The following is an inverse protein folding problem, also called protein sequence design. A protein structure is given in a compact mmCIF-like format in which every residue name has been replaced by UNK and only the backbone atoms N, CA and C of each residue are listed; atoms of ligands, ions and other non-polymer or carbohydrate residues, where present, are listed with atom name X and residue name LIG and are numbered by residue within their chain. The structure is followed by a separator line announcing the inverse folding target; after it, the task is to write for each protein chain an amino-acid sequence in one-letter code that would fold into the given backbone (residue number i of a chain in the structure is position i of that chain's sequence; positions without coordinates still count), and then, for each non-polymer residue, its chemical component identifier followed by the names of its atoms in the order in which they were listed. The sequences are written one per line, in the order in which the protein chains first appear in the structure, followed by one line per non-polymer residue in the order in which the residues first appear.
data_IF_815984916915
#
_entry.id   IF_815984916915
#
_cell.length_a   1.000
_cell.length_b   1.000
_cell.length_c   1.000
_cell.angle_alpha   90.00
_cell.angle_beta   90.00
_cell.angle_gamma   90.00
#
_symmetry.space_group_name_H-M   'P 1'
#
loop_
_entity.id
_entity.type
_entity.pdbx_description
1 polymer ?
#
# COMPACT_ATOMS: atom_id res chain seq x y z
N UNK A 1 -3.30 12.74 2.40
CA UNK A 1 -4.52 12.40 1.47
C UNK A 1 -5.41 11.54 2.66
N UNK A 2 -4.92 11.13 3.65
CA UNK A 2 -5.85 10.39 4.74
C UNK A 2 -6.98 11.29 4.73
N UNK A 3 -6.94 12.60 5.09
CA UNK A 3 -8.20 13.68 5.24
C UNK A 3 -9.26 13.57 4.13
N UNK A 4 -8.95 13.62 2.74
CA UNK A 4 -10.04 13.39 2.10
C UNK A 4 -10.57 12.19 2.13
N UNK A 5 -9.89 11.13 1.75
CA UNK A 5 -10.42 9.98 2.50
C UNK A 5 -11.38 9.74 3.68
N UNK A 6 -10.72 10.25 4.41
CA UNK A 6 -12.00 10.22 6.14
C UNK A 6 -13.08 11.39 5.46
N UNK A 7 -13.12 12.29 4.96
CA UNK A 7 -14.09 13.22 4.29
C UNK A 7 -15.07 12.52 3.43
N UNK A 8 -14.32 11.90 2.52
CA UNK A 8 -15.09 10.63 1.45
C UNK A 8 -15.95 9.61 2.32
N UNK A 9 -15.41 9.59 3.22
CA UNK A 9 -16.34 8.44 4.52
C UNK A 9 -17.82 8.72 4.73
N UNK A 10 -18.14 9.71 4.40
CA UNK A 10 -19.95 10.13 4.69
C UNK A 10 -20.19 10.22 3.45
N UNK A 11 -19.61 9.59 2.22
CA UNK A 11 -20.49 9.47 0.75
C UNK A 11 -20.81 7.67 1.19
N UNK A 12 -20.88 6.90 2.29
CA UNK A 12 -21.49 5.81 1.89
C UNK A 12 -20.96 4.66 0.93
N UNK A 13 -19.87 5.03 0.17
CA UNK A 13 -19.15 3.82 -1.27
C UNK A 13 -18.58 2.42 0.03
N UNK A 14 -18.90 1.58 -0.22
CA UNK A 14 -18.32 0.28 0.23
C UNK A 14 -16.98 0.48 -0.33
N UNK A 15 -15.83 -0.36 1.01
CA UNK A 15 -14.54 0.09 0.79
C UNK A 15 -13.75 0.95 1.29
N UNK A 16 -14.10 2.52 0.66
CA UNK A 16 -13.72 3.45 1.32
C UNK A 16 -13.11 3.99 2.88
N UNK A 17 -14.20 3.58 3.95
CA UNK A 17 -13.57 3.17 5.09
C UNK A 17 -12.49 2.39 5.54
N UNK A 18 -12.29 1.39 5.14
CA UNK A 18 -11.15 0.54 5.18
C UNK A 18 -10.06 1.18 3.96
N UNK A 19 -10.24 1.28 3.36
CA UNK A 19 -9.20 1.95 2.53
C UNK A 19 -8.26 3.39 3.35
N UNK A 20 -9.54 3.96 3.75
CA UNK A 20 -9.29 5.53 4.91
C UNK A 20 -8.33 4.92 6.21
N UNK A 21 -8.93 3.43 6.93
CA UNK A 21 -7.96 3.17 8.09
C UNK A 21 -6.95 2.28 7.38
N UNK A 22 -6.62 2.17 6.30
CA UNK A 22 -5.48 1.39 5.57
C UNK A 22 -4.20 2.11 5.51
N UNK A 23 -4.87 3.77 4.97
CA UNK A 23 -3.65 4.50 4.99
C UNK A 23 -3.42 4.97 6.56
N UNK A 24 -4.28 5.05 7.61
CA UNK A 24 -3.83 5.86 8.71
C UNK A 24 -3.10 4.48 9.00
N UNK A 25 -3.13 3.52 9.68
CA UNK A 25 -2.75 2.29 9.66
C UNK A 25 -1.48 2.37 8.68
N UNK A 26 -0.87 2.87 7.81
CA UNK A 26 0.52 2.95 7.06
C UNK A 26 1.01 4.23 7.58
N UNK A 27 0.74 5.48 8.04
CA UNK A 27 0.88 6.68 8.14
C UNK A 27 1.49 6.16 9.78
N UNK A 28 0.93 5.73 10.68
CA UNK A 28 1.59 5.09 12.28
C UNK A 28 2.41 4.44 11.87
N UNK A 29 3.11 2.94 10.61
CA UNK A 29 3.80 2.49 11.09
C UNK A 29 4.75 2.81 10.32
N UNK A 30 4.73 3.90 8.98
CA UNK A 30 6.19 4.72 9.09
C UNK A 30 6.47 5.44 10.14
N UNK A 31 5.77 6.14 10.88
CA UNK A 31 6.29 6.90 11.89
C UNK A 31 7.04 6.01 12.97
N UNK A 32 5.99 4.62 13.26
CA UNK A 32 6.90 3.89 14.20
C UNK A 32 8.37 3.06 14.01
N UNK A 33 8.50 3.50 12.05
CA UNK A 33 9.45 2.77 11.79
C UNK A 33 10.79 4.29 11.66
N UNK A 34 10.32 5.02 11.43
CA UNK A 34 11.11 6.49 11.71
C UNK A 34 11.36 6.93 12.93
N UNK A 35 10.54 6.43 14.31
CA UNK A 35 11.31 6.74 15.64
C UNK A 35 12.90 5.97 15.95
N UNK A 36 13.27 5.07 14.90
CA UNK A 36 14.64 4.41 14.90
C UNK A 36 15.71 5.34 15.99
N UNK A 37 15.25 6.21 15.45
CA UNK A 37 16.69 7.21 16.38
C UNK A 37 16.01 7.26 18.07
N UNK A 38 14.72 7.01 18.55
CA UNK A 38 14.48 6.83 19.91
C UNK A 38 14.60 5.54 20.48
N UNK A 39 15.38 4.30 19.87
CA UNK A 39 15.19 3.07 20.20
C UNK A 39 16.01 3.38 21.54
N UNK A 40 17.28 3.73 21.66
CA UNK A 40 17.93 3.76 23.06
C UNK A 40 17.19 4.12 23.95
N UNK A 41 16.15 4.98 24.15
CA UNK A 41 15.52 5.41 25.29
C UNK A 41 14.30 3.96 25.91
N UNK A 42 14.62 3.30 25.12
CA UNK A 42 13.01 1.63 25.35
C UNK A 42 13.42 0.68 24.55
N UNK A 43 14.33 -0.02 25.26
CA UNK A 43 15.17 -1.34 24.46
C UNK A 43 14.15 -2.65 24.42
N UNK A 44 13.40 -2.40 25.18
CA UNK A 44 12.08 -3.47 25.12
C UNK A 44 11.36 -3.59 24.25
N UNK A 45 11.23 -2.52 22.83
CA UNK A 45 9.50 -2.38 22.42
C UNK A 45 10.19 -2.15 21.08
N UNK A 46 10.43 -3.23 20.53
CA UNK A 46 10.62 -3.76 18.89
C UNK A 46 9.62 -2.71 17.83
N UNK A 47 9.62 -1.16 18.13
CA UNK A 47 9.34 -0.43 17.31
C UNK A 47 9.53 -0.64 15.51
N UNK A 48 10.56 -1.32 15.29
CA UNK A 48 10.88 -1.59 13.84
C UNK A 48 10.34 -3.12 13.21
N UNK A 49 9.72 -3.71 14.43
CA UNK A 49 9.18 -5.36 14.09
C UNK A 49 7.46 -4.23 13.93
N UNK A 50 7.11 -3.54 14.89
CA UNK A 50 5.65 -3.17 14.60
C UNK A 50 5.69 -2.58 13.83
N UNK A 51 6.19 -1.41 13.28
CA UNK A 51 6.02 -0.51 11.97
C UNK A 51 5.84 -1.50 10.64
N UNK A 52 7.05 -2.80 10.73
CA UNK A 52 7.19 -3.11 9.26
C UNK A 52 5.70 -4.35 9.67
N UNK A 53 5.15 -5.18 10.85
CA UNK A 53 3.93 -5.53 10.85
C UNK A 53 2.63 -4.58 10.46
N UNK A 54 2.86 -3.55 11.08
CA UNK A 54 1.90 -2.54 10.46
C UNK A 54 1.34 -1.97 8.90
N UNK A 55 2.87 -1.80 8.39
CA UNK A 55 3.06 -1.83 7.02
C UNK A 55 2.44 -2.91 6.53
N UNK A 56 2.46 -3.99 6.75
CA UNK A 56 1.56 -5.24 6.18
C UNK A 56 0.17 -5.84 6.02
N UNK A 57 0.00 -4.96 7.30
CA UNK A 57 -1.72 -5.31 7.74
C UNK A 57 -2.30 -3.86 7.30
N UNK A 58 -1.38 -2.81 6.95
CA UNK A 58 -2.23 -1.47 5.47
C UNK A 58 -2.21 -1.89 4.26
N UNK A 59 -1.29 -2.53 3.99
CA UNK A 59 -1.67 -3.18 2.55
C UNK A 59 -2.31 -3.78 2.74
N UNK A 60 -2.71 -5.14 3.14
CA UNK A 60 -3.92 -5.68 2.98
C UNK A 60 -5.30 -4.84 2.60
N UNK A 61 -5.22 -3.98 3.86
CA UNK A 61 -6.06 -3.27 4.03
C UNK A 61 -6.44 -2.50 2.92
N UNK A 62 -5.32 -1.73 2.25
CA UNK A 62 -5.65 -1.48 0.56
C UNK A 62 -6.29 -2.47 0.29
N UNK A 63 -6.17 -3.53 -0.45
CA UNK A 63 -6.45 -4.55 -1.03
C UNK A 63 -7.40 -4.97 -1.28
N UNK A 64 -8.36 -5.12 0.42
CA UNK A 64 -9.82 -5.47 0.66
C UNK A 64 -10.26 -4.09 0.24
N UNK A 65 -10.11 -2.89 1.00
CA UNK A 65 -10.90 -1.84 0.66
C UNK A 65 -11.14 -1.78 -1.08
N UNK A 66 -10.39 -2.09 -1.90
CA UNK A 66 -9.79 -1.74 -3.41
C UNK A 66 -11.45 -3.18 -3.53
N UNK A 67 -10.80 -4.21 -3.36
CA UNK A 67 -11.84 -5.24 -3.65
C UNK A 67 -13.28 -4.54 -2.93
N UNK A 68 -13.64 -4.38 -2.12
CA UNK A 68 -15.16 -3.79 -1.70
C UNK A 68 -15.49 -3.06 -2.30
N UNK A 69 -14.59 -2.00 -2.96
CA UNK A 69 -15.08 -0.80 -3.86
C UNK A 69 -15.16 -1.23 -5.07
N UNK A 70 -15.34 -2.53 -5.72
CA UNK A 70 -15.15 -3.02 -6.79
C UNK A 70 -16.35 -3.67 -6.36
N UNK A 71 -17.06 -4.38 -5.53
CA UNK A 71 -18.13 -5.25 -4.91
C UNK A 71 -17.65 -6.45 -4.91
N UNK A 72 -16.46 -6.93 -4.83
CA UNK A 72 -15.85 -8.52 -5.13
C UNK A 72 -15.80 -8.84 -3.52
N UNK A 73 -16.00 -10.21 -3.89
CA UNK A 73 -15.88 -11.35 -2.57
C UNK A 73 -14.66 -11.02 -1.92
N UNK A 74 -13.76 -11.03 -0.94
CA UNK A 74 -12.68 -10.90 -0.30
C UNK A 74 -12.24 -12.14 -0.08
N UNK A 75 -10.93 -12.74 -0.32
CA UNK A 75 -10.80 -14.02 -0.01
C UNK A 75 -9.94 -13.73 1.66
N UNK A 76 -11.07 -13.76 2.67
CA UNK A 76 -9.90 -13.77 3.66
C UNK A 76 -9.08 -14.85 4.34
N UNK A 77 -9.37 -16.06 3.73
CA UNK A 77 -8.11 -17.25 3.79
C UNK A 77 -6.86 -16.94 3.19
N UNK A 78 -7.05 -16.69 1.94
CA UNK A 78 -5.75 -16.30 1.24
C UNK A 78 -5.20 -15.00 1.95
N UNK A 79 -6.00 -13.90 2.37
CA UNK A 79 -5.52 -13.03 3.14
C UNK A 79 -4.89 -13.50 4.31
N UNK A 80 -5.19 -14.25 5.22
CA UNK A 80 -4.96 -14.56 6.31
C UNK A 80 -3.48 -15.44 6.22
N UNK A 81 -3.21 -16.48 5.14
CA UNK A 81 -1.71 -17.21 4.91
C UNK A 81 -1.32 -16.28 4.50
N UNK A 82 -1.60 -15.01 4.02
CA UNK A 82 -0.69 -13.73 3.24
C UNK A 82 0.02 -13.30 4.63
N UNK A 83 -0.76 -13.15 5.15
CA UNK A 83 -0.74 -12.23 6.75
C UNK A 83 0.40 -13.33 7.83
N UNK A 84 0.07 -14.61 7.87
CA UNK A 84 0.75 -15.61 8.29
C UNK A 84 2.69 -15.80 7.58
N UNK A 85 2.18 -15.86 6.12
CA UNK A 85 3.55 -16.20 5.35
C UNK A 85 4.40 -14.77 5.43
N UNK A 86 3.43 -13.49 5.97
CA UNK A 86 4.55 -12.39 5.74
C UNK A 86 5.05 -11.46 6.90
N UNK A 87 4.45 -12.09 8.24
CA UNK A 87 4.81 -11.63 9.42
C UNK A 87 6.08 -12.89 9.72
N UNK A 88 5.52 -14.54 10.05
CA UNK A 88 6.23 -15.33 10.44
C UNK A 88 7.92 -15.40 10.08
N UNK A 89 8.33 -15.06 8.83
CA UNK A 89 9.50 -14.64 8.19
C UNK A 89 9.99 -13.69 8.88
N UNK A 90 9.37 -12.16 9.32
CA UNK A 90 10.01 -10.79 9.87
C UNK A 90 9.98 -11.33 11.46
N UNK A 91 9.46 -12.10 12.26
CA UNK A 91 9.35 -12.24 13.62
C UNK A 91 11.08 -13.42 13.67
N UNK A 92 11.03 -14.69 12.61
CA UNK A 92 12.09 -15.46 12.29
C UNK A 92 13.28 -14.49 12.46
N UNK A 93 13.72 -13.49 11.63
CA UNK A 93 14.52 -12.45 11.25
C UNK A 93 14.88 -11.45 12.23
N UNK A 94 13.97 -11.00 13.11
CA UNK A 94 14.25 -10.58 14.61
C UNK A 94 14.97 -11.18 15.18
N UNK A 95 14.37 -12.69 15.46
CA UNK A 95 15.05 -13.49 17.04
C UNK A 95 16.35 -14.05 16.55
N UNK A 96 16.24 -14.66 15.42
CA UNK A 96 17.18 -15.76 15.34
C UNK A 96 18.24 -15.05 14.44
N UNK A 97 18.26 -14.42 13.12
CA UNK A 97 19.14 -13.85 12.07
C UNK A 97 18.95 -12.58 11.90
N UNK A 98 19.55 -11.41 12.34
CA UNK A 98 19.62 -10.17 12.42
C UNK A 98 19.89 -9.29 11.12
N UNK A 99 19.26 -10.28 9.95
CA UNK A 99 19.66 -9.49 8.86
C UNK A 99 18.99 -8.47 7.85
N UNK A 100 19.35 -6.86 8.19
CA UNK A 100 18.43 -6.17 7.64
C UNK A 100 18.29 -5.80 6.05
N UNK A 101 18.98 -6.33 5.25
CA UNK A 101 18.96 -6.41 3.65
C UNK A 101 17.50 -7.43 3.48
N UNK A 102 17.64 -8.76 4.42
CA UNK A 102 17.07 -9.84 4.17
C UNK A 102 15.40 -9.08 4.29
N UNK A 103 15.45 -8.47 5.16
CA UNK A 103 14.07 -8.13 5.95
C UNK A 103 13.64 -6.97 4.85
N UNK A 104 14.34 -6.24 4.42
CA UNK A 104 13.67 -4.89 3.58
C UNK A 104 13.49 -5.78 2.75
N UNK A 105 13.76 -6.82 1.69
CA UNK A 105 13.98 -7.29 0.68
C UNK A 105 12.36 -8.03 0.45
N UNK A 106 12.06 -8.81 1.41
CA UNK A 106 10.86 -9.29 1.42
C UNK A 106 9.44 -8.48 2.37
N UNK A 107 9.69 -7.31 2.55
CA UNK A 107 8.89 -6.62 3.36
C UNK A 107 8.30 -5.68 1.60
N UNK A 108 9.57 -5.74 0.99
CA UNK A 108 9.53 -4.97 -0.45
C UNK A 108 9.13 -5.57 -1.53
N UNK A 109 9.09 -6.91 -1.23
CA UNK A 109 8.76 -7.71 -2.70
C UNK A 109 7.44 -8.05 -2.63
N UNK A 110 6.96 -8.38 -0.92
CA UNK A 110 5.36 -8.15 -0.73
C UNK A 110 4.72 -7.37 -1.12
N UNK A 111 5.24 -6.24 -0.66
CA UNK A 111 4.48 -4.67 -1.24
C UNK A 111 4.51 -4.76 -2.74
N UNK A 112 5.46 -5.23 -3.19
CA UNK A 112 5.37 -5.07 -4.54
C UNK A 112 4.93 -5.68 -5.58
N UNK A 113 4.66 -7.49 -4.92
CA UNK A 113 3.38 -8.02 -5.54
C UNK A 113 2.38 -7.85 -5.43
N UNK A 114 1.71 -7.51 -4.21
CA UNK A 114 0.49 -7.43 -3.70
C UNK A 114 -0.29 -6.00 -4.32
N UNK A 115 0.64 -5.12 -5.17
CA UNK A 115 0.59 -3.57 -5.34
C UNK A 115 0.44 -3.95 -7.11
N UNK A 116 1.43 -5.07 -7.31
CA UNK A 116 0.82 -5.60 -9.11
C UNK A 116 -0.75 -5.89 -8.86
N UNK A 117 -0.29 -7.03 -7.95
CA UNK A 117 -2.04 -7.28 -7.92
C UNK A 117 -3.46 -6.57 -7.87
N UNK A 118 -2.74 -5.84 -6.99
CA UNK A 118 -3.88 -4.25 -7.46
C UNK A 118 -4.22 -3.75 -8.31
N UNK A 119 -3.36 -3.22 -9.15
CA UNK A 119 -3.18 -2.70 -10.74
C UNK A 119 -3.87 -4.17 -11.34
N UNK A 120 -3.75 -5.22 -11.78
CA UNK A 120 -3.89 -6.15 -12.54
C UNK A 120 -6.05 -6.79 -12.08
N UNK A 121 -6.53 -6.14 -10.83
CA UNK A 121 -7.32 -6.34 -10.13
C UNK A 121 -8.36 -5.37 -10.69
N UNK A 122 -7.82 -3.85 -10.48
CA UNK A 122 -8.06 -2.82 -11.50
C UNK A 122 -8.78 -2.56 -13.17
N UNK A 123 -7.48 -3.16 -13.70
CA UNK A 123 -7.61 -3.28 -14.71
C UNK A 123 -8.74 -4.38 -15.42
N UNK A 124 -8.68 -5.54 -14.83
CA UNK A 124 -9.61 -6.75 -14.58
C UNK A 124 -10.91 -6.37 -14.74
N UNK A 125 -11.34 -5.60 -13.44
CA UNK A 125 -12.60 -5.11 -12.84
C UNK A 125 -12.94 -3.74 -13.18
N UNK A 126 -12.63 -3.09 -14.57
CA UNK A 126 -12.84 -1.65 -14.78
C UNK A 126 -14.21 -1.99 -15.13
N UNK A 127 -15.70 -1.26 -14.59
CA UNK A 127 -16.78 -1.19 -15.78
C UNK A 127 -16.39 -0.20 -16.99
N UNK A 128 -16.57 -0.66 -17.82
CA UNK A 128 -16.10 -0.54 -19.15
C UNK A 128 -17.54 0.63 -19.55
N UNK A 129 -18.68 1.01 -19.11
CA UNK A 129 -19.72 1.95 -19.45
C UNK A 129 -19.27 3.26 -18.49
N UNK A 130 -18.02 3.54 -18.05
CA UNK A 130 -17.40 4.74 -17.07
C UNK A 130 -16.30 4.48 -18.11
N UNK A 131 -16.05 6.43 -17.83
CA UNK A 131 -14.97 7.02 -17.89
C UNK A 131 -13.75 6.73 -17.92
N UNK A 132 -12.40 5.34 -18.40
CA UNK A 132 -11.61 4.70 -18.17
C UNK A 132 -10.17 5.19 -17.69
N UNK A 133 -10.15 6.90 -17.56
CA UNK A 133 -9.22 7.57 -17.11
C UNK A 133 -8.50 7.36 -15.55
N UNK A 134 -9.55 7.20 -14.81
CA UNK A 134 -9.39 7.18 -13.32
C UNK A 134 -8.60 5.90 -12.96
N UNK A 135 -9.43 4.70 -13.74
CA UNK A 135 -9.04 3.28 -13.65
C UNK A 135 -7.47 2.83 -14.10
N UNK A 136 -7.04 3.43 -15.29
CA UNK A 136 -5.96 3.63 -16.26
C UNK A 136 -5.02 4.16 -14.98
N UNK A 137 -5.22 5.68 -14.38
CA UNK A 137 -4.16 5.81 -13.83
C UNK A 137 -3.62 5.44 -12.75
N UNK A 138 -4.47 4.95 -11.64
CA UNK A 138 -4.59 3.87 -10.62
C UNK A 138 -3.79 3.10 -10.72
N UNK A 139 -4.15 2.30 -11.95
CA UNK A 139 -3.50 0.90 -12.54
C UNK A 139 -2.10 0.91 -12.89
N UNK A 140 -2.14 2.24 -13.56
CA UNK A 140 -0.63 2.66 -13.88
C UNK A 140 0.40 2.64 -12.74
N UNK A 141 -0.19 3.81 -11.75
CA UNK A 141 0.28 4.18 -10.29
C UNK A 141 0.81 3.27 -9.74
N UNK A 142 -0.48 1.95 -9.42
CA UNK A 142 0.08 0.50 -9.03
C UNK A 142 1.24 -0.23 -9.37
N UNK A 143 0.81 -0.16 -10.70
CA UNK A 143 1.93 -1.37 -11.49
C UNK A 143 3.44 -0.59 -11.33
N UNK A 144 3.40 0.97 -11.32
CA UNK A 144 5.05 1.55 -10.79
C UNK A 144 5.39 1.77 -9.58
N UNK A 145 3.95 2.04 -8.49
CA UNK A 145 4.54 1.19 -7.06
C UNK A 145 5.28 -0.47 -7.33
N UNK A 146 4.43 -1.24 -7.58
CA UNK A 146 4.61 -2.30 -7.57
C UNK A 146 6.38 -3.09 -8.46
N UNK A 147 6.46 -2.11 -9.32
CA UNK A 147 7.88 -2.45 -9.95
C UNK A 147 8.96 -2.09 -8.96
N UNK A 148 8.73 -0.84 -8.94
CA UNK A 148 9.77 0.07 -7.93
C UNK A 148 10.21 -0.65 -6.60
N UNK A 149 9.11 -1.35 -5.84
CA UNK A 149 9.02 -2.26 -4.87
C UNK A 149 9.62 -3.81 -4.95
N UNK A 150 9.29 -4.13 -5.97
CA UNK A 150 10.06 -5.66 -6.97
C UNK A 150 11.66 -5.61 -6.62
N UNK A 151 11.40 -4.32 -7.96
CA UNK A 151 13.08 -3.99 -8.20
C UNK A 151 14.14 -3.87 -6.97
N UNK A 152 13.60 -2.89 -6.09
CA UNK A 152 13.97 -2.71 -4.71
C UNK A 152 14.70 -4.46 -3.77
N UNK A 153 14.00 -4.91 -3.98
CA UNK A 153 13.59 -6.56 -3.03
C UNK A 153 15.05 -6.99 -4.22
N UNK A 154 14.68 -7.13 -5.12
CA UNK A 154 15.28 -7.53 -5.81
C UNK A 154 16.92 -7.33 -5.91
N UNK A 155 17.67 -5.75 -5.64
CA UNK A 155 18.94 -5.65 -5.47
C UNK A 155 18.95 -5.90 -4.34
N UNK A 156 18.11 -5.92 -3.17
CA UNK A 156 18.52 -6.29 -1.96
C UNK A 156 19.33 -7.83 -2.07
N UNK A 157 17.97 -8.64 -2.39
CA UNK A 157 18.48 -9.91 -2.57
C UNK A 157 19.83 -10.45 -3.17
N UNK A 158 20.18 -9.74 -4.37
CA UNK A 158 21.08 -10.45 -5.14
C UNK A 158 22.39 -9.58 -4.08
N UNK A 159 22.84 -8.92 -3.47
CA UNK A 159 23.57 -8.00 -2.46
C UNK A 159 24.36 -6.92 -3.67
N UNK A 160 23.62 -6.40 -4.91
CA UNK A 160 23.98 -5.22 -5.19
C UNK A 160 24.16 -4.07 -4.63
N UNK A 161 22.92 -4.07 -3.31
CA UNK A 161 23.27 -2.81 -2.12
C UNK A 161 23.43 -3.46 -0.59
N UNK A 162 24.96 -3.29 -0.23
CA UNK A 162 24.75 -3.58 1.02
C UNK A 162 24.63 -2.25 1.90
N UNK A 163 23.17 -2.09 1.94
CA UNK A 163 22.96 -0.89 3.36
C UNK A 163 22.79 -1.18 4.25
N UNK A 164 23.98 -0.98 5.23
CA UNK A 164 24.14 -1.28 6.68
C UNK A 164 22.70 0.00 7.45
N UNK A 165 22.30 0.75 6.88
CA UNK A 165 21.54 2.07 7.23
C UNK A 165 20.68 2.39 6.18
N UNK A 166 19.43 2.73 6.83
CA UNK A 166 18.70 3.52 5.91
C UNK A 166 18.61 5.49 5.57
N UNK A 167 19.94 5.65 6.21
CA UNK A 167 20.58 6.43 5.67
C UNK A 167 22.04 6.78 5.30
N UNK A 168 22.62 5.63 4.39
CA UNK A 168 23.88 5.54 4.06
C UNK A 168 23.33 5.94 2.21
N UNK A 169 23.91 7.15 2.02
CA UNK A 169 23.58 7.71 0.68
C UNK A 169 23.87 6.82 -0.30
N UNK A 170 23.02 6.51 -1.14
CA UNK A 170 22.97 5.51 -2.68
C UNK A 170 22.12 5.87 -3.14
N UNK A 171 22.42 6.27 -4.60
CA UNK A 171 21.80 6.83 -5.76
C UNK A 171 20.77 6.20 -6.05
N UNK A 172 20.85 4.60 -5.64
CA UNK A 172 19.78 3.39 -5.94
C UNK A 172 18.64 3.98 -4.81
N UNK A 173 19.44 3.57 -3.50
CA UNK A 173 18.29 4.36 -2.66
C UNK A 173 17.47 6.03 -2.77
N UNK A 174 17.90 6.87 -3.15
CA UNK A 174 17.25 8.21 -3.80
C UNK A 174 16.69 7.67 -4.79
N UNK A 175 16.91 6.80 -5.85
CA UNK A 175 15.74 6.78 -7.21
C UNK A 175 14.43 6.47 -6.28
N UNK A 176 14.68 5.06 -5.32
CA UNK A 176 13.82 4.28 -4.81
C UNK A 176 12.58 5.51 -4.01
N UNK A 177 13.36 6.51 -3.67
CA UNK A 177 12.42 7.71 -2.67
C UNK A 177 11.20 8.44 -3.66
N UNK A 178 12.30 9.09 -4.51
CA UNK A 178 11.69 9.55 -5.76
C UNK A 178 10.89 9.18 -6.45
N UNK A 179 10.88 7.52 -6.80
CA UNK A 179 9.42 7.12 -7.21
C UNK A 179 8.56 6.43 -6.29
N UNK A 180 9.00 6.42 -5.18
CA UNK A 180 8.07 6.28 -4.25
C UNK A 180 7.33 7.60 -3.72
N UNK A 181 7.44 8.78 -3.43
CA UNK A 181 7.06 9.84 -3.35
C UNK A 181 6.21 10.18 -4.66
N UNK A 182 6.04 9.72 -5.85
CA UNK A 182 5.51 9.42 -6.89
C UNK A 182 4.41 9.07 -6.83
N UNK A 183 4.77 7.24 -6.72
CA UNK A 183 3.53 6.98 -7.29
C UNK A 183 2.59 6.33 -5.82
N UNK A 184 3.50 6.82 -5.07
CA UNK A 184 2.58 6.44 -3.46
C UNK A 184 1.36 7.59 -3.56
N UNK A 185 1.33 8.76 -3.37
CA UNK A 185 0.45 9.77 -3.57
C UNK A 185 0.19 9.86 -4.56
N UNK A 186 0.35 9.58 -5.88
CA UNK A 186 -0.35 9.18 -7.24
C UNK A 186 -0.76 8.00 -7.02
N UNK A 187 -1.07 6.78 -6.56
CA UNK A 187 -2.24 5.97 -6.10
C UNK A 187 -3.47 6.41 -5.06
N UNK A 188 -3.08 7.10 -4.48
CA UNK A 188 -4.31 7.65 -3.58
C UNK A 188 -4.97 8.79 -4.24
N UNK A 189 -4.47 9.90 -5.31
CA UNK A 189 -4.95 10.22 -6.04
C UNK A 189 -5.94 9.80 -7.22
N UNK A 190 -5.56 8.68 -7.58
CA UNK A 190 -6.03 7.53 -8.58
C UNK A 190 -7.68 6.74 -7.92
N UNK A 191 -7.55 6.65 -6.51
CA UNK A 191 -8.39 6.04 -5.63
C UNK A 191 -9.76 7.40 -5.20
N UNK A 192 -9.37 8.48 -5.28
CA UNK A 192 -9.90 9.74 -5.00
C UNK A 192 -10.99 10.25 -6.06
N UNK A 193 -10.26 9.91 -7.66
CA UNK A 193 -10.69 10.32 -8.78
C UNK A 193 -11.66 9.25 -9.22
N UNK A 194 -11.74 8.19 -8.85
CA UNK A 194 -12.38 6.59 -9.06
C UNK A 194 -13.87 7.34 -7.77
N UNK A 195 -13.64 7.45 -7.18
CA UNK A 195 -14.57 8.01 -5.91
C UNK A 195 -15.27 9.06 -6.48
N UNK A 196 -14.97 9.82 -6.73
CA UNK A 196 -15.78 11.02 -7.43
C UNK A 196 -16.35 10.40 -8.54
N UNK A 197 -16.03 9.95 -9.40
CA UNK A 197 -16.50 9.42 -10.72
C UNK A 197 -17.74 8.30 -10.71
N UNK A 198 -17.83 7.49 -9.32
CA UNK A 198 -19.16 7.05 -8.60
C UNK A 198 -19.69 8.02 -8.16
N UNK A 199 -19.20 8.94 -7.70
CA UNK A 199 -20.29 10.40 -6.95
C UNK A 199 -21.20 10.58 -7.48
N UNK A 200 -20.20 11.10 -9.28
CA UNK A 200 -20.87 11.97 -9.99
C UNK A 200 -21.98 10.91 -10.69
N UNK A 201 -21.51 9.20 -11.10
CA UNK A 201 -22.67 8.57 -11.70
C UNK A 201 -24.05 8.60 -10.84
N UNK A 202 -23.91 8.44 -9.21
CA UNK A 202 -24.82 8.33 -8.89
C UNK A 202 -25.61 9.58 -8.44
N UNK A 203 -25.20 10.72 -8.98
CA UNK A 203 -26.05 12.00 -8.55
C UNK A 203 -26.58 12.33 -10.13
N UNK A 204 -26.51 11.45 -11.45
CA UNK A 204 -26.46 12.13 -12.35
C UNK A 204 -27.80 11.43 -13.39
N UNK A 205 -28.32 10.44 -12.15
CA UNK A 205 -29.89 10.13 -12.30
C UNK A 205 -30.97 10.54 -11.71
N UNK A 206 -30.68 11.48 -10.89
CA UNK A 206 -31.72 12.65 -10.53
C UNK A 206 -31.83 13.75 -11.23
N UNK A 207 -30.75 14.55 -11.50
CA UNK A 207 -31.16 15.25 -12.69
C UNK A 207 -32.23 14.94 -13.77
N UNK A 208 -31.83 13.87 -14.04
CA UNK A 208 -33.21 13.73 -15.13
C UNK A 208 -34.58 13.73 -15.18
N UNK A 209 -34.80 13.07 -13.96
CA UNK A 209 -36.24 13.04 -13.36
C UNK A 209 -37.58 14.62 -13.17
N UNK A 210 -36.81 15.43 -13.04
CA UNK A 210 -36.75 16.94 -12.78
C UNK A 210 -36.81 17.85 -13.99
N UNK A 211 -36.67 17.37 -15.06
CA UNK A 211 -36.98 18.04 -16.47
C UNK A 211 -38.18 17.08 -16.89
#
# INVERSE_FOLDING_TARGET
MTGVLFSLYRSGIAGVKTSAWADAISLIAVSFNMSMPLNPLIPWLPFNLFGNTLLGLGMMLTFVGLRQFFRLSVPWLALGVLVVAYVVPLILLWYVWPNWPVRTAIVSGTRGVMSLIIAATVWRYRPRDRGAFPYRFMAVMATGLGLTLTWRAAMYLFGVDSILTLQTPSTIQNIYFILGLVTWPGSQLGVVMMVHDRLLAQRGPKVRLAN
#
